data_IF_950896289449
#
_entry.id   IF_950896289449
#
_cell.length_a   1.000
_cell.length_b   1.000
_cell.length_c   1.000
_cell.angle_alpha   90.00
_cell.angle_beta   90.00
_cell.angle_gamma   90.00
#
_symmetry.space_group_name_H-M   'P 1'
#
loop_
_entity.id
_entity.type
_entity.pdbx_description
1 polymer ?
#
# COMPACT_ATOMS: atom_id res chain seq x y z
N UNK A 1 0.11 -5.16 2.79
CA UNK A 1 0.14 -5.87 1.62
C UNK A 1 -0.10 -7.06 1.68
N UNK A 2 0.28 -7.92 2.63
CA UNK A 2 -0.50 -9.42 3.14
C UNK A 2 -1.85 -9.90 3.63
N UNK A 3 -2.27 -8.72 4.03
CA UNK A 3 -3.23 -9.31 4.70
C UNK A 3 -4.68 -9.49 3.11
N UNK A 4 -5.48 -9.90 3.21
CA UNK A 4 -6.15 -9.88 2.06
C UNK A 4 -7.71 -9.71 2.60
N UNK A 5 -7.87 -9.10 4.02
CA UNK A 5 -9.06 -8.36 4.17
C UNK A 5 -9.18 -7.16 3.59
N UNK A 6 -8.90 -6.48 2.82
CA UNK A 6 -8.95 -5.45 1.82
C UNK A 6 -11.19 -4.93 1.22
N UNK A 7 -11.30 -5.61 0.82
CA UNK A 7 -12.68 -6.08 0.51
C UNK A 7 -13.49 -7.34 0.90
N UNK A 8 -14.95 -7.51 1.60
CA UNK A 8 -15.15 -8.62 1.65
C UNK A 8 -16.43 -8.61 1.59
N UNK A 9 -17.26 -10.05 1.77
CA UNK A 9 -18.85 -10.26 2.18
C UNK A 9 -19.71 -9.39 3.06
N UNK A 10 -21.03 -8.99 3.49
CA UNK A 10 -21.77 -8.07 4.13
C UNK A 10 -22.98 -9.26 4.39
N UNK A 11 -23.79 -8.31 4.58
CA UNK A 11 -24.70 -9.16 4.82
C UNK A 11 -25.93 -9.11 4.17
N UNK A 12 -25.38 -8.57 2.78
CA UNK A 12 -26.74 -8.08 1.76
C UNK A 12 -25.82 -9.06 0.51
N UNK A 13 -24.46 -9.71 0.87
CA UNK A 13 -23.82 -10.30 -0.31
C UNK A 13 -24.41 -11.81 -0.45
N UNK A 14 -24.33 -11.89 -2.42
CA UNK A 14 -24.61 -13.32 -2.89
C UNK A 14 -23.70 -14.25 -2.25
N UNK A 15 -22.48 -14.10 -1.79
CA UNK A 15 -21.72 -15.59 -1.38
C UNK A 15 -20.52 -14.24 -0.62
N UNK A 16 -20.32 -15.36 0.55
CA UNK A 16 -19.39 -15.18 1.77
C UNK A 16 -17.85 -15.18 0.81
N UNK A 17 -16.79 -14.30 1.83
CA UNK A 17 -15.59 -14.11 1.38
C UNK A 17 -15.01 -12.87 1.24
N UNK A 18 -13.71 -12.66 0.80
CA UNK A 18 -12.98 -11.69 0.78
C UNK A 18 -11.58 -11.50 -0.09
N UNK A 19 -10.95 -10.36 -0.52
CA UNK A 19 -10.26 -10.28 -1.40
C UNK A 19 -9.60 -9.22 -1.05
N UNK A 20 -8.27 -9.49 -1.26
CA UNK A 20 -7.23 -8.16 -1.19
C UNK A 20 -6.67 -8.40 -2.55
N UNK A 21 -5.13 -7.83 -2.39
CA UNK A 21 -4.30 -6.75 -3.77
C UNK A 21 -4.31 -8.12 -4.45
N UNK A 22 -4.13 -9.41 -4.32
CA UNK A 22 -3.41 -10.87 -4.85
C UNK A 22 -4.19 -11.67 -4.51
N UNK A 23 -4.77 -11.94 -3.48
CA UNK A 23 -5.13 -13.11 -2.41
C UNK A 23 -6.83 -13.09 -2.63
N UNK A 24 -7.48 -13.62 -3.09
CA UNK A 24 -9.28 -13.90 -2.89
C UNK A 24 -9.32 -15.32 -2.30
N UNK A 25 -10.72 -15.13 -1.89
CA UNK A 25 -11.41 -16.48 -1.40
C UNK A 25 -12.91 -16.17 -0.97
N UNK A 26 -13.61 -17.26 -2.40
CA UNK A 26 -14.89 -16.92 -2.20
C UNK A 26 -15.56 -18.57 -1.72
N UNK A 27 -16.88 -18.46 -0.93
CA UNK A 27 -17.26 -19.60 -0.78
C UNK A 27 -18.20 -20.14 -1.40
N UNK A 28 -18.21 -21.33 -1.61
CA UNK A 28 -19.59 -22.36 -2.64
C UNK A 28 -20.59 -22.01 -2.19
N UNK A 29 -21.60 -20.90 -2.12
CA UNK A 29 -23.16 -20.90 -1.71
C UNK A 29 -23.32 -21.21 -0.10
N UNK A 30 -24.33 -20.73 0.10
CA UNK A 30 -25.38 -20.25 1.59
C UNK A 30 -24.87 -21.19 1.89
N UNK A 31 -24.40 -22.80 1.66
CA UNK A 31 -24.44 -23.68 2.84
C UNK A 31 -23.13 -24.65 2.91
N UNK A 32 -22.48 -24.00 1.93
CA UNK A 32 -20.94 -24.29 1.94
C UNK A 32 -19.63 -23.58 3.11
N UNK A 33 -18.92 -24.22 4.07
CA UNK A 33 -18.24 -23.83 5.09
C UNK A 33 -17.07 -24.04 4.19
N UNK A 34 -16.80 -23.83 2.93
CA UNK A 34 -15.42 -24.21 2.19
C UNK A 34 -15.43 -23.05 1.60
N UNK A 35 -14.56 -22.26 1.85
CA UNK A 35 -13.37 -21.14 1.09
C UNK A 35 -12.87 -21.74 0.06
N UNK A 36 -12.95 -21.30 -1.43
CA UNK A 36 -12.11 -21.80 -2.69
C UNK A 36 -11.15 -20.31 -2.48
N UNK A 37 -9.67 -20.41 -1.80
CA UNK A 37 -8.57 -19.71 -1.66
C UNK A 37 -7.91 -19.68 -3.08
N UNK A 38 -8.03 -18.65 -4.19
CA UNK A 38 -7.17 -18.67 -5.17
C UNK A 38 -6.22 -17.19 -5.02
N UNK A 39 -4.96 -17.10 -5.98
CA UNK A 39 -4.23 -15.78 -6.07
C UNK A 39 -2.95 -16.48 -5.25
N UNK A 40 -1.94 -16.53 -5.72
CA UNK A 40 -0.34 -16.32 -4.76
C UNK A 40 0.71 -14.72 -5.59
N UNK A 41 1.69 -14.87 -4.62
CA UNK A 41 2.58 -13.58 -5.04
C UNK A 41 3.35 -14.17 -6.34
N UNK A 42 3.92 -15.03 -6.32
CA UNK A 42 4.47 -15.57 -7.45
C UNK A 42 4.09 -16.03 -9.01
N UNK A 43 2.05 -15.89 -8.83
CA UNK A 43 1.69 -16.53 -9.92
C UNK A 43 0.64 -15.48 -10.43
N UNK A 44 1.39 -14.34 -11.17
CA UNK A 44 0.53 -12.92 -11.13
C UNK A 44 -0.16 -13.32 -12.83
N UNK A 45 -0.26 -14.75 -13.49
CA UNK A 45 -1.11 -14.80 -14.64
C UNK A 45 -2.77 -15.47 -14.01
N UNK A 46 -2.62 -15.80 -12.45
CA UNK A 46 -4.20 -16.03 -12.13
C UNK A 46 -4.86 -15.05 -11.49
N UNK A 47 -4.20 -13.25 -11.75
CA UNK A 47 -5.14 -12.52 -10.93
C UNK A 47 -6.13 -11.96 -12.03
N UNK A 48 -7.50 -11.70 -11.84
CA UNK A 48 -8.30 -11.63 -12.69
C UNK A 48 -8.66 -10.13 -13.52
N UNK A 49 -7.60 -9.57 -12.87
CA UNK A 49 -7.48 -8.09 -13.40
C UNK A 49 -6.12 -7.39 -13.40
N UNK A 50 -5.66 -6.86 -14.45
CA UNK A 50 -4.16 -5.63 -14.80
C UNK A 50 -4.35 -5.12 -13.55
N UNK A 51 -5.52 -4.26 -13.18
CA UNK A 51 -5.52 -3.66 -12.07
C UNK A 51 -4.95 -4.18 -10.76
N UNK A 52 -5.09 -5.19 -10.54
CA UNK A 52 -5.14 -5.22 -9.28
C UNK A 52 -3.69 -5.85 -9.22
N UNK A 53 -3.04 -6.93 -10.04
CA UNK A 53 -1.30 -6.35 -10.83
C UNK A 53 -0.82 -5.84 -10.03
N UNK A 54 -1.34 -4.13 -11.17
CA UNK A 54 -0.25 -2.71 -11.29
C UNK A 54 -0.81 -2.84 -9.62
N UNK A 55 -2.02 -2.56 -8.59
CA UNK A 55 -1.89 -2.14 -7.57
C UNK A 55 -1.24 -2.97 -6.42
N UNK A 56 -1.43 -4.22 -6.87
CA UNK A 56 0.05 -5.21 -5.96
C UNK A 56 1.18 -4.88 -6.10
N UNK A 57 1.63 -4.23 -7.62
CA UNK A 57 3.11 -4.37 -8.01
C UNK A 57 3.59 -2.81 -6.92
N UNK A 58 2.43 -1.36 -6.94
CA UNK A 58 2.85 -0.31 -6.41
C UNK A 58 2.35 -0.61 -4.83
N UNK A 59 1.77 -1.52 -3.73
CA UNK A 59 1.97 -1.53 -2.83
C UNK A 59 3.37 -1.81 -2.55
N UNK A 60 3.43 -3.27 -3.02
CA UNK A 60 4.35 -3.68 -2.63
C UNK A 60 5.54 -3.28 -2.71
N UNK A 61 6.22 -2.25 -4.00
CA UNK A 61 6.78 -1.05 -4.02
C UNK A 61 7.50 -0.42 -3.00
N UNK A 62 6.23 0.13 -2.23
CA UNK A 62 6.05 1.13 -0.93
C UNK A 62 6.26 0.38 -0.27
N UNK A 63 5.82 -1.04 0.44
CA UNK A 63 6.27 -1.76 1.49
C UNK A 63 7.72 -2.00 1.83
N UNK A 64 8.47 -2.85 0.42
CA UNK A 64 9.46 -2.48 0.24
C UNK A 64 10.43 -1.02 -0.05
N UNK A 65 10.42 0.10 -0.01
CA UNK A 65 10.29 1.29 0.02
C UNK A 65 10.67 1.86 1.40
N UNK A 66 9.71 1.55 2.11
CA UNK A 66 9.24 1.71 3.53
C UNK A 66 10.46 0.74 4.63
N UNK A 67 10.81 -0.31 4.01
CA UNK A 67 11.86 -1.30 4.85
C UNK A 67 13.14 -0.34 4.32
N UNK A 68 13.03 -0.23 3.08
CA UNK A 68 14.46 0.49 2.43
C UNK A 68 14.75 1.14 3.60
N UNK A 69 13.89 2.37 4.01
CA UNK A 69 14.04 3.88 4.93
C UNK A 69 14.74 3.17 6.18
N UNK A 70 13.83 2.02 6.75
CA UNK A 70 14.24 1.54 8.40
C UNK A 70 15.50 1.13 7.68
N UNK A 71 16.13 0.90 6.97
CA UNK A 71 17.76 -0.04 6.68
C UNK A 71 18.70 1.39 6.78
N UNK A 72 18.05 2.23 5.44
CA UNK A 72 19.11 3.70 5.71
C UNK A 72 19.65 3.93 7.02
N UNK A 73 18.53 4.26 7.91
CA UNK A 73 18.82 4.15 9.03
C UNK A 73 20.21 3.57 9.86
N UNK A 74 20.70 2.64 9.34
CA UNK A 74 21.99 1.90 9.63
C UNK A 74 23.11 2.65 8.94
N UNK A 75 22.77 3.65 7.95
CA UNK A 75 23.60 4.39 7.20
C UNK A 75 24.02 5.22 7.53
N UNK A 76 23.49 5.69 8.90
CA UNK A 76 24.29 7.03 9.83
C UNK A 76 25.63 6.55 10.49
N UNK A 77 25.83 5.46 10.76
CA UNK A 77 27.56 4.68 10.97
C UNK A 77 28.39 5.48 10.41
N UNK A 78 27.94 5.91 8.69
CA UNK A 78 29.22 5.86 7.88
C UNK A 78 29.07 7.42 6.90
N UNK A 79 27.60 7.81 6.82
CA UNK A 79 27.11 8.63 6.11
C UNK A 79 26.44 9.83 6.82
N UNK A 80 26.74 10.91 6.18
CA UNK A 80 26.45 12.34 7.24
C UNK A 80 25.04 12.46 7.57
N UNK A 81 24.75 12.60 8.56
CA UNK A 81 22.96 12.75 9.07
C UNK A 81 22.32 13.10 8.51
N UNK A 82 23.00 14.60 7.88
CA UNK A 82 22.05 15.42 6.90
C UNK A 82 21.63 14.49 5.83
N UNK A 83 22.39 14.18 5.10
CA UNK A 83 22.05 13.34 3.44
C UNK A 83 21.18 12.33 3.86
N UNK A 84 21.62 11.39 5.12
CA UNK A 84 20.57 10.41 5.44
C UNK A 84 19.10 10.56 5.17
N UNK A 85 18.99 11.42 6.32
CA UNK A 85 17.88 12.56 6.48
C UNK A 85 17.01 12.76 4.68
N UNK A 86 17.63 13.17 3.82
CA UNK A 86 17.31 13.83 3.11
C UNK A 86 16.84 12.70 2.07
N UNK A 87 17.38 11.26 1.88
CA UNK A 87 17.63 10.30 1.37
C UNK A 87 16.41 9.47 1.65
N UNK A 88 15.83 9.14 3.03
CA UNK A 88 15.08 9.20 3.37
C UNK A 88 13.69 9.20 3.75
N UNK A 89 13.67 10.89 3.42
CA UNK A 89 12.61 11.73 3.01
C UNK A 89 12.01 11.60 1.49
N UNK A 90 12.98 11.28 0.85
CA UNK A 90 12.20 11.22 -0.45
C UNK A 90 11.98 9.43 -0.80
N UNK A 91 12.42 8.46 -0.15
CA UNK A 91 12.19 7.52 -0.06
C UNK A 91 10.83 6.94 0.12
N UNK A 92 10.27 8.11 1.45
CA UNK A 92 9.02 7.81 2.31
C UNK A 92 7.93 8.63 1.47
N UNK A 93 8.47 9.74 0.39
CA UNK A 93 7.60 10.57 -0.87
C UNK A 93 7.51 9.48 -1.96
N UNK A 94 8.10 8.90 -2.21
CA UNK A 94 8.32 7.39 -3.00
C UNK A 94 6.95 6.75 -2.84
N UNK A 95 7.64 6.46 -1.52
CA UNK A 95 6.56 5.08 -0.81
C UNK A 95 5.06 6.05 -0.65
N UNK A 96 4.67 6.97 -0.27
CA UNK A 96 3.40 7.55 -0.40
C UNK A 96 2.78 7.31 -1.56
N UNK A 97 3.61 8.40 -2.85
CA UNK A 97 2.94 8.08 -4.05
C UNK A 97 2.52 6.51 -4.52
N UNK A 98 3.26 5.62 -4.13
CA UNK A 98 3.26 4.32 -4.69
C UNK A 98 1.77 4.11 -3.69
N UNK A 99 1.40 4.36 -2.62
CA UNK A 99 0.64 3.74 -1.96
C UNK A 99 -0.67 4.27 -2.24
N UNK A 100 -0.73 6.31 -2.88
CA UNK A 100 -1.77 6.46 -3.32
C UNK A 100 -2.33 5.80 -4.74
N UNK A 101 -1.40 5.60 -5.83
CA UNK A 101 -1.51 4.90 -6.61
C UNK A 101 -1.88 3.79 -6.76
N UNK A 102 -1.73 2.59 -5.56
CA UNK A 102 -2.26 1.15 -5.61
C UNK A 102 -3.43 1.36 -5.04
N UNK A 103 -4.02 2.52 -4.20
CA UNK A 103 -5.42 2.35 -3.37
C UNK A 103 -6.12 3.36 -4.47
N UNK A 104 -5.39 4.02 -5.30
CA UNK A 104 -6.32 4.64 -6.53
C UNK A 104 -6.69 3.62 -7.50
N UNK A 105 -5.78 2.81 -8.00
CA UNK A 105 -6.06 1.35 -8.88
C UNK A 105 -6.67 0.17 -8.40
N UNK A 106 -6.89 -0.02 -7.54
CA UNK A 106 -7.22 -0.88 -6.49
C UNK A 106 -9.29 -0.87 -7.00
N UNK A 107 -9.99 0.19 -6.85
CA UNK A 107 -10.90 0.45 -7.16
C UNK A 107 -11.63 -0.14 -8.55
N UNK A 108 -10.43 0.26 -9.14
CA UNK A 108 -10.46 -0.13 -10.91
C UNK A 108 -10.80 -0.88 -11.16
N UNK A 109 -10.43 -2.56 -10.41
CA UNK A 109 -10.43 -3.62 -10.31
C UNK A 109 -11.89 -3.96 -9.81
N UNK A 110 -12.16 -3.60 -9.29
CA UNK A 110 -13.94 -4.54 -9.26
C UNK A 110 -15.14 -4.62 -10.27
N UNK A 111 -14.48 -4.09 -11.27
CA UNK A 111 -15.28 -4.68 -12.24
C UNK A 111 -15.02 -6.27 -13.01
N UNK A 112 -14.31 -6.68 -12.46
CA UNK A 112 -13.72 -8.21 -12.60
C UNK A 112 -15.13 -9.18 -12.18
N UNK A 113 -15.56 -10.52 -13.46
CA UNK A 113 -16.52 -11.08 -13.30
C UNK A 113 -16.64 -12.05 -11.80
N UNK A 114 -15.31 -12.37 -11.62
CA UNK A 114 -15.11 -13.11 -9.91
C UNK A 114 -15.72 -12.34 -8.45
N UNK A 115 -15.30 -10.57 -8.86
CA UNK A 115 -15.94 -9.62 -8.03
C UNK A 115 -17.60 -9.69 -8.18
N UNK A 116 -17.79 -9.15 -9.27
CA UNK A 116 -19.39 -9.50 -9.51
C UNK A 116 -20.08 -10.32 -9.06
N UNK A 117 -19.31 -11.48 -9.10
CA UNK A 117 -20.66 -12.82 -8.46
C UNK A 117 -20.44 -13.59 -6.77
N UNK A 118 -19.17 -12.30 -6.42
CA UNK A 118 -18.87 -12.10 -5.17
C UNK A 118 -20.10 -11.16 -4.48
N UNK A 119 -19.93 -9.79 -5.05
CA UNK A 119 -20.57 -8.54 -4.39
C UNK A 119 -21.73 -8.26 -5.21
N UNK A 120 -22.61 -8.68 -6.38
CA UNK A 120 -23.82 -8.91 -7.14
C UNK A 120 -23.41 -7.87 -8.04
N UNK A 121 -24.26 -8.48 -9.14
CA UNK A 121 -24.36 -7.83 -10.49
C UNK A 121 -24.18 -5.85 -10.39
N UNK A 122 -24.48 -5.50 -9.40
CA UNK A 122 -24.36 -3.44 -9.61
C UNK A 122 -23.01 -3.71 -9.47
N UNK A 123 -21.83 -4.62 -8.94
CA UNK A 123 -20.79 -3.68 -8.62
C UNK A 123 -19.80 -3.50 -10.22
N UNK A 124 -19.70 -2.05 -10.20
CA UNK A 124 -18.84 -1.72 -11.34
C UNK A 124 -17.55 -0.75 -10.58
N UNK A 125 -16.32 -0.15 -11.68
CA UNK A 125 -15.57 0.88 -11.22
C UNK A 125 -15.79 1.66 -10.23
N UNK A 126 -15.42 1.42 -9.31
CA UNK A 126 -15.16 2.70 -7.59
C UNK A 126 -16.92 2.61 -7.08
N UNK A 127 -17.38 1.43 -7.59
CA UNK A 127 -18.69 1.05 -7.01
C UNK A 127 -18.79 -0.30 -5.96
N UNK A 128 -18.43 -0.57 -5.09
CA UNK A 128 -18.74 -1.66 -4.31
C UNK A 128 -20.41 -1.97 -4.21
N UNK A 129 -21.03 -2.75 -5.03
CA UNK A 129 -22.18 -3.70 -4.90
C UNK A 129 -22.61 -3.84 -3.28
N UNK A 130 -22.94 -4.99 -3.29
CA UNK A 130 -23.25 -5.44 -2.07
C UNK A 130 -21.79 -5.86 -0.53
N UNK A 131 -20.90 -6.05 -1.42
CA UNK A 131 -19.63 -5.85 -0.26
C UNK A 131 -19.36 -5.12 0.48
N UNK A 132 -18.71 -4.68 1.21
CA UNK A 132 -18.20 -3.72 2.06
C UNK A 132 -16.35 -3.68 2.74
N UNK A 133 -15.50 -2.74 2.26
CA UNK A 133 -14.91 -1.97 2.71
C UNK A 133 -14.23 -2.77 3.96
N UNK A 134 -12.52 -3.28 4.30
CA UNK A 134 -12.32 -4.09 5.28
C UNK A 134 -11.06 -3.25 5.94
N UNK A 135 -10.76 -3.53 7.18
CA UNK A 135 -9.54 -2.89 8.17
C UNK A 135 -8.25 -2.57 7.01
N UNK A 136 -7.52 -3.67 6.39
CA UNK A 136 -6.92 -3.47 5.67
C UNK A 136 -6.60 -2.37 4.61
N UNK A 137 -7.71 -2.03 4.33
CA UNK A 137 -8.08 -0.94 2.99
C UNK A 137 -8.00 0.42 3.60
N UNK A 138 -8.29 0.37 4.58
CA UNK A 138 -8.22 2.01 5.80
C UNK A 138 -7.15 1.64 6.53
N UNK A 139 -6.21 0.87 6.63
CA UNK A 139 -4.88 0.58 6.93
C UNK A 139 -4.08 1.44 5.91
N UNK A 140 -4.00 1.12 4.67
CA UNK A 140 -3.53 1.80 3.60
C UNK A 140 -3.59 2.92 3.68
N UNK A 141 -5.21 3.74 3.75
CA UNK A 141 -4.54 4.62 3.59
C UNK A 141 -4.54 5.86 4.79
N UNK A 142 -4.47 5.29 6.27
CA UNK A 142 -3.63 5.68 6.93
C UNK A 142 -1.98 6.05 6.76
N UNK A 143 -1.61 4.55 6.40
CA UNK A 143 -0.28 4.19 5.74
C UNK A 143 0.02 5.90 4.91
N UNK A 144 -0.45 6.13 3.58
CA UNK A 144 -0.32 7.29 2.88
C UNK A 144 -0.52 8.47 3.52
N UNK A 145 -0.96 8.54 4.82
CA UNK A 145 -0.64 10.07 5.75
C UNK A 145 0.56 10.02 6.30
N UNK A 146 0.50 8.61 7.28
CA UNK A 146 2.11 7.87 8.05
C UNK A 146 3.45 8.55 6.83
N UNK A 147 3.43 8.12 5.97
CA UNK A 147 4.19 8.19 4.99
C UNK A 147 4.76 9.65 4.61
N UNK A 148 3.59 10.68 4.22
CA UNK A 148 3.86 11.92 3.83
C UNK A 148 4.29 12.86 5.76
N UNK A 149 3.75 12.37 6.46
CA UNK A 149 4.44 12.95 8.13
C UNK A 149 5.76 12.73 7.65
N UNK A 150 6.15 11.69 7.86
CA UNK A 150 7.56 11.00 7.94
C UNK A 150 8.32 12.01 7.04
N UNK A 151 8.17 12.12 5.78
CA UNK A 151 8.54 12.75 4.30
C UNK A 151 8.82 13.76 4.79
N UNK A 152 7.58 14.86 5.19
CA UNK A 152 8.04 16.37 5.74
C UNK A 152 8.86 16.49 7.13
N UNK A 153 9.03 15.37 8.39
CA UNK A 153 9.79 15.85 9.07
C UNK A 153 10.63 15.51 8.68
N UNK A 154 11.20 14.40 8.19
CA UNK A 154 12.68 13.93 7.85
C UNK A 154 12.95 14.81 6.32
N UNK A 155 12.83 15.78 5.96
CA UNK A 155 12.87 17.14 4.99
C UNK A 155 13.23 18.28 6.09
N UNK A 156 12.50 18.28 6.81
CA UNK A 156 12.76 19.40 8.01
C UNK A 156 13.97 19.23 8.60
N UNK A 157 13.87 18.10 9.30
CA UNK A 157 15.33 17.33 10.03
C UNK A 157 16.46 17.75 8.90
N UNK A 158 16.66 17.14 7.80
CA UNK A 158 17.86 17.16 6.97
C UNK A 158 18.38 18.72 6.82
N UNK A 159 17.24 19.77 6.38
CA UNK A 159 17.82 20.97 6.06
C UNK A 159 17.80 21.15 7.29
N UNK A 160 17.23 21.53 8.56
CA UNK A 160 17.98 22.13 9.80
C UNK A 160 19.50 21.28 10.10
N UNK A 161 19.70 20.04 10.17
CA UNK A 161 21.22 19.48 10.26
C UNK A 161 22.27 20.48 9.13
N UNK A 162 21.49 20.22 7.61
CA UNK A 162 22.51 20.91 6.86
C UNK A 162 23.02 22.68 7.02
N UNK A 163 21.86 23.19 7.91
CA UNK A 163 22.29 24.64 8.38
C UNK A 163 22.90 24.60 9.34
N UNK A 164 23.18 23.71 9.96
CA UNK A 164 24.02 23.65 10.94
C UNK A 164 25.56 23.43 10.41
N UNK A 165 25.63 22.23 9.91
CA UNK A 165 26.60 21.86 9.24
C UNK A 165 27.70 22.93 8.51
N UNK A 166 26.74 24.00 7.54
CA UNK A 166 27.40 25.47 6.92
C UNK A 166 27.72 26.42 8.26
N UNK A 167 26.95 26.20 9.46
CA UNK A 167 27.44 27.45 10.26
C UNK A 167 28.74 26.70 10.81
N UNK A 168 29.18 25.75 11.22
CA UNK A 168 30.35 25.39 11.96
C UNK A 168 31.69 25.62 10.81
N UNK A 169 31.27 25.19 9.53
CA UNK A 169 32.35 25.52 8.40
C UNK A 169 32.51 26.65 7.82
N UNK A 170 31.72 27.89 8.30
CA UNK A 170 32.11 29.35 8.64
C UNK A 170 32.87 30.08 9.57
N UNK A 171 32.61 29.03 10.85
CA UNK A 171 33.40 29.70 11.91
C UNK A 171 35.16 29.09 11.82
N UNK A 172 35.22 27.97 10.98
CA UNK A 172 36.43 26.91 10.86
C UNK A 172 37.35 28.52 9.68
N UNK A 173 36.62 28.98 9.08
CA UNK A 173 37.30 29.40 7.59
C UNK A 173 37.44 31.21 8.20
N UNK A 174 37.64 31.87 9.41
CA UNK A 174 37.42 33.21 9.82
C UNK A 174 38.58 33.05 10.72
#
# INVERSE_FOLDING_TARGET
FIQPYWVGDSVNTPKPGYFGLFHYCVGSGLAGRELSCRGSFTDFSTIPSGAFQAAAFFVLLSMVLTLGCITCFALFFFCNTATVYKICAWMQLLAALCLVLGCMIFPDGWDAETIRDMCGEKTGKYSLGDCSVRWAYILAIIGILNALILSFLAFVLGNRQNDLLHEELKTESK
#
